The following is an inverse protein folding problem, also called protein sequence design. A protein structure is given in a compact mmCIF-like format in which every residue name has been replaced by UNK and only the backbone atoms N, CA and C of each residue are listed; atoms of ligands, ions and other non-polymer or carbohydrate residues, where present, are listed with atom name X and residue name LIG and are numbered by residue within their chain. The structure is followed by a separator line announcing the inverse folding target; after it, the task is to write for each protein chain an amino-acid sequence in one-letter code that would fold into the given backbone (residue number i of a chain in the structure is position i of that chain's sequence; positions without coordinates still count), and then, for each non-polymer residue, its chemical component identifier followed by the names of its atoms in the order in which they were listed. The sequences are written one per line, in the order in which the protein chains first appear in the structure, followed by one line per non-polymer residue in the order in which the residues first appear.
data_IF_994470210864
#
_entry.id   IF_994470210864
#
_cell.length_a   1.000
_cell.length_b   1.000
_cell.length_c   1.000
_cell.angle_alpha   90.00
_cell.angle_beta   90.00
_cell.angle_gamma   90.00
#
_symmetry.space_group_name_H-M   'P 1'
#
loop_
_entity.id
_entity.type
_entity.pdbx_description
1 polymer ?
#
# COMPACT_ATOMS: atom_id res chain seq x y z
N UNK A 1 -22.49 -18.06 6.84
CA UNK A 1 -21.13 -17.84 6.42
C UNK A 1 -20.48 -17.35 7.82
N UNK A 2 -20.67 -16.52 8.74
CA UNK A 2 -19.99 -16.29 9.93
C UNK A 2 -19.44 -17.09 10.75
N UNK A 3 -19.91 -18.57 10.75
CA UNK A 3 -19.24 -19.42 12.15
C UNK A 3 -18.54 -20.11 11.24
N UNK A 4 -18.33 -20.57 10.30
CA UNK A 4 -17.29 -21.21 9.27
C UNK A 4 -15.89 -20.25 9.43
N UNK A 5 -15.85 -18.90 9.30
CA UNK A 5 -15.12 -18.07 9.46
C UNK A 5 -14.80 -17.75 10.75
N UNK A 6 -15.34 -18.29 11.31
CA UNK A 6 -14.84 -17.60 12.85
C UNK A 6 -13.80 -19.22 13.42
N UNK A 7 -13.95 -20.21 12.79
CA UNK A 7 -13.13 -21.34 13.19
C UNK A 7 -12.08 -21.42 12.02
N UNK A 8 -11.20 -21.05 11.20
CA UNK A 8 -10.55 -20.60 10.32
C UNK A 8 -9.47 -19.66 10.96
N UNK A 9 -10.18 -18.66 11.97
CA UNK A 9 -9.33 -17.65 12.96
C UNK A 9 -8.45 -18.31 13.91
N UNK A 10 -7.41 -18.86 13.67
CA UNK A 10 -6.44 -19.36 14.57
C UNK A 10 -5.53 -18.11 14.99
N UNK A 11 -5.71 -17.88 16.86
CA UNK A 11 -4.55 -16.95 17.21
C UNK A 11 -3.35 -17.29 16.67
N UNK A 12 -2.73 -16.23 16.20
CA UNK A 12 -1.05 -16.92 16.16
C UNK A 12 -0.83 -16.84 17.59
N UNK A 13 -0.05 -17.49 18.31
CA UNK A 13 0.99 -17.79 19.40
C UNK A 13 2.36 -17.50 19.03
N UNK A 14 3.00 -16.28 18.12
CA UNK A 14 4.35 -16.63 17.91
C UNK A 14 4.79 -14.88 17.74
N UNK A 15 5.36 -14.80 18.93
CA UNK A 15 5.76 -13.92 20.03
C UNK A 15 7.44 -13.38 19.55
N UNK A 16 7.97 -14.32 18.51
CA UNK A 16 9.57 -14.38 18.43
C UNK A 16 9.57 -13.89 16.74
N UNK A 17 8.93 -13.45 16.00
CA UNK A 17 8.72 -12.79 14.55
C UNK A 17 8.47 -11.67 14.27
N UNK A 18 8.27 -10.55 15.25
CA UNK A 18 7.67 -9.57 15.10
C UNK A 18 9.61 -8.01 14.79
N UNK A 19 8.30 -7.50 13.83
CA UNK A 19 9.54 -6.89 12.88
C UNK A 19 9.17 -5.30 13.52
N UNK A 20 9.43 -4.47 13.94
CA UNK A 20 9.37 -3.19 14.91
C UNK A 20 9.39 -2.16 13.78
N UNK A 21 8.43 -1.47 13.18
CA UNK A 21 8.07 -0.60 12.10
C UNK A 21 7.91 1.11 12.50
N UNK A 22 8.56 1.96 12.48
CA UNK A 22 7.76 3.54 12.87
C UNK A 22 7.01 4.04 11.79
N UNK A 23 5.92 4.72 12.26
CA UNK A 23 5.08 4.96 11.16
C UNK A 23 5.11 6.91 11.26
N UNK A 24 5.31 7.47 10.43
CA UNK A 24 5.11 8.52 10.64
C UNK A 24 3.78 9.12 9.70
N UNK A 25 3.03 9.80 10.42
CA UNK A 25 1.62 9.98 9.98
C UNK A 25 2.22 12.16 9.64
N UNK A 26 2.25 12.37 8.74
CA UNK A 26 2.54 13.66 8.59
C UNK A 26 1.55 14.86 8.58
N UNK A 27 0.57 14.91 8.19
CA UNK A 27 -0.90 15.45 8.54
C UNK A 27 -0.19 16.67 7.51
N UNK A 28 0.27 16.89 6.57
CA UNK A 28 1.04 17.97 5.69
C UNK A 28 -0.35 18.04 4.81
N UNK A 29 -0.92 19.29 4.37
CA UNK A 29 -1.82 19.37 3.48
C UNK A 29 -1.00 19.75 2.14
N UNK A 30 -1.90 18.87 0.86
CA UNK A 30 -1.03 18.64 -0.23
C UNK A 30 -0.77 19.93 -0.83
N UNK A 31 -1.43 20.82 -0.44
CA UNK A 31 -1.14 22.56 -1.07
C UNK A 31 0.29 23.10 -0.61
N UNK A 32 0.35 22.66 0.38
CA UNK A 32 1.60 22.99 1.39
C UNK A 32 2.81 22.10 1.12
N UNK A 33 2.68 20.87 0.95
CA UNK A 33 3.48 20.16 -0.01
C UNK A 33 4.55 20.51 -0.94
N UNK A 34 3.51 21.38 -1.67
CA UNK A 34 4.09 22.12 -3.31
C UNK A 34 5.24 23.05 -2.74
N UNK A 35 4.90 23.75 -1.38
CA UNK A 35 6.06 25.36 -0.78
C UNK A 35 6.64 24.69 0.03
N UNK A 36 6.62 23.69 0.58
CA UNK A 36 7.91 22.90 1.31
C UNK A 36 8.79 23.44 0.63
N UNK A 37 10.22 23.84 1.70
CA UNK A 37 11.52 24.22 1.76
C UNK A 37 11.88 22.43 1.98
N UNK A 38 12.90 22.07 1.01
CA UNK A 38 13.61 20.89 0.97
C UNK A 38 14.26 20.61 2.82
N UNK A 39 14.89 21.78 3.07
CA UNK A 39 15.61 21.76 4.38
C UNK A 39 14.70 21.38 5.30
N UNK A 40 13.60 21.89 5.44
CA UNK A 40 12.50 21.72 6.41
C UNK A 40 12.50 20.84 6.42
N UNK A 41 11.78 19.69 5.23
CA UNK A 41 11.12 18.63 5.62
C UNK A 41 12.45 17.75 5.63
N UNK A 42 13.62 17.84 5.36
CA UNK A 42 14.76 17.16 5.64
C UNK A 42 15.03 17.01 7.31
N UNK A 43 14.31 18.53 7.78
CA UNK A 43 15.19 18.46 9.37
C UNK A 43 13.90 17.60 10.11
N UNK A 44 12.18 17.72 9.97
CA UNK A 44 11.37 16.89 9.90
C UNK A 44 11.60 15.51 10.23
N UNK A 45 12.27 15.03 9.00
CA UNK A 45 12.33 13.62 8.96
C UNK A 45 13.50 12.49 9.65
N UNK A 46 14.67 14.08 10.10
CA UNK A 46 15.73 13.47 10.75
C UNK A 46 15.01 13.20 12.47
N UNK A 47 14.24 13.76 12.76
CA UNK A 47 13.65 14.31 13.70
C UNK A 47 12.78 13.14 14.26
N UNK A 48 11.93 12.72 13.19
CA UNK A 48 11.27 11.26 13.28
C UNK A 48 11.98 9.76 13.37
N UNK A 49 13.11 9.87 12.39
CA UNK A 49 14.36 9.11 12.49
C UNK A 49 14.58 8.85 13.95
N UNK A 50 15.17 10.14 14.51
CA UNK A 50 15.68 9.92 16.43
C UNK A 50 14.33 9.65 17.17
N UNK A 51 13.03 9.66 16.54
CA UNK A 51 11.73 9.27 17.50
C UNK A 51 11.85 7.32 17.38
N UNK A 52 11.61 6.96 15.97
CA UNK A 52 12.12 5.50 15.66
C UNK A 52 13.08 4.80 16.46
N UNK A 53 14.14 5.37 16.19
CA UNK A 53 14.93 4.80 17.09
C UNK A 53 15.34 4.74 18.43
N UNK A 54 14.69 5.86 19.32
CA UNK A 54 14.49 5.86 20.80
C UNK A 54 13.31 4.96 20.97
N UNK A 55 12.66 4.36 20.34
CA UNK A 55 11.66 3.52 20.42
C UNK A 55 11.85 1.70 19.73
N UNK A 56 13.39 1.62 19.56
CA UNK A 56 14.36 0.35 18.64
C UNK A 56 13.15 0.09 17.42
N UNK A 57 12.73 0.86 16.57
CA UNK A 57 12.41 0.89 15.10
C UNK A 57 13.46 0.60 14.65
N UNK A 58 13.07 -0.26 13.77
CA UNK A 58 14.29 -0.83 12.35
C UNK A 58 13.73 -0.39 11.06
N UNK A 59 13.42 -0.15 10.89
CA UNK A 59 12.29 0.74 9.92
C UNK A 59 11.78 2.06 10.16
N UNK A 60 11.70 3.39 9.65
CA UNK A 60 10.61 4.65 9.11
C UNK A 60 9.77 4.24 8.34
N UNK A 61 8.81 4.45 7.92
CA UNK A 61 7.76 4.28 6.97
C UNK A 61 7.21 6.13 6.59
N UNK A 62 7.25 6.78 6.20
CA UNK A 62 6.50 8.24 5.40
C UNK A 62 5.69 7.82 4.69
N UNK A 63 4.49 9.03 4.54
CA UNK A 63 3.69 8.69 3.17
C UNK A 63 4.09 8.38 2.14
N UNK A 64 2.81 8.83 1.23
CA UNK A 64 2.61 9.01 -0.41
C UNK A 64 2.85 10.13 -0.31
N UNK A 65 3.94 10.89 -1.17
CA UNK A 65 3.88 12.40 -1.98
C UNK A 65 4.64 13.32 -0.68
N UNK A 66 5.61 12.90 -0.37
CA UNK A 66 5.80 13.61 1.46
C UNK A 66 7.29 13.98 0.74
N UNK A 67 7.77 13.25 -0.22
CA UNK A 67 9.44 14.55 -1.27
C UNK A 67 8.64 14.45 -2.21
N UNK A 68 9.61 16.13 -3.07
CA UNK A 68 9.26 16.56 -4.12
C UNK A 68 10.68 15.65 -4.45
N UNK A 69 10.87 16.15 -6.25
CA UNK A 69 11.78 15.60 -7.50
C UNK A 69 13.41 15.77 -6.71
N UNK A 70 13.76 14.97 -6.55
CA UNK A 70 15.53 15.53 -6.89
C UNK A 70 15.80 16.03 -5.63
N UNK A 71 15.28 15.13 -4.32
CA UNK A 71 15.54 15.12 -2.66
C UNK A 71 16.67 14.71 -2.67
N UNK A 72 17.24 14.93 -1.52
CA UNK A 72 18.42 14.15 -1.17
C UNK A 72 18.53 14.85 0.33
N UNK A 73 18.66 13.86 1.41
CA UNK A 73 19.34 14.26 2.84
C UNK A 73 20.87 15.09 2.68
N UNK A 74 20.81 16.31 3.72
CA UNK A 74 21.89 16.96 3.80
C UNK A 74 22.49 16.08 4.78
N UNK A 75 22.33 15.23 5.59
CA UNK A 75 22.71 14.76 6.46
C UNK A 75 22.37 12.98 6.27
N UNK A 76 23.42 12.05 6.81
CA UNK A 76 22.87 10.64 6.36
C UNK A 76 21.58 10.06 6.47
N UNK A 77 20.66 9.31 6.34
CA UNK A 77 19.76 8.50 7.09
C UNK A 77 20.36 8.03 8.64
N UNK A 78 19.63 8.35 9.97
CA UNK A 78 19.90 7.75 10.53
C UNK A 78 19.48 6.20 10.85
N UNK A 79 18.11 6.02 10.26
CA UNK A 79 17.81 4.39 10.20
C UNK A 79 17.76 3.99 8.82
N UNK A 80 16.90 2.98 8.21
CA UNK A 80 16.34 2.28 6.77
C UNK A 80 14.89 2.83 7.31
N UNK A 81 15.05 4.17 6.00
CA UNK A 81 13.71 4.92 5.97
C UNK A 81 13.23 4.62 4.62
N UNK A 82 11.90 4.33 4.52
CA UNK A 82 11.08 4.35 3.19
C UNK A 82 9.67 5.51 3.13
N UNK A 83 10.18 6.07 2.25
CA UNK A 83 9.78 7.55 1.90
C UNK A 83 8.60 7.53 0.39
N UNK A 84 7.24 7.79 0.42
CA UNK A 84 6.26 8.48 -0.33
C UNK A 84 6.99 9.78 -1.14
N UNK A 85 7.58 10.22 -2.39
CA UNK A 85 8.07 10.80 -2.66
C UNK A 85 7.95 10.93 -4.72
N UNK A 86 8.70 12.01 -5.36
CA UNK A 86 8.66 11.96 -6.15
C UNK A 86 10.15 12.15 -7.38
N UNK A 87 10.30 11.27 -8.16
CA UNK A 87 11.69 11.20 -8.76
C UNK A 87 11.03 10.92 -10.34
N UNK A 88 12.24 11.68 -11.27
CA UNK A 88 12.57 12.20 -12.60
C UNK A 88 12.99 10.85 -12.78
N UNK A 89 12.50 10.23 -14.29
CA UNK A 89 12.85 9.41 -15.12
C UNK A 89 12.91 9.28 -16.70
N UNK A 90 14.16 10.02 -17.24
CA UNK A 90 13.71 10.37 -18.86
C UNK A 90 12.51 11.12 -19.25
N UNK A 91 12.71 12.36 -18.39
CA UNK A 91 11.88 13.37 -18.21
C UNK A 91 10.32 13.20 -18.07
N UNK A 92 9.99 12.01 -17.77
CA UNK A 92 8.82 11.28 -17.02
C UNK A 92 9.18 12.12 -15.05
N UNK A 93 8.14 12.33 -14.72
CA UNK A 93 7.42 12.09 -12.84
C UNK A 93 7.00 10.94 -12.84
N UNK A 94 7.55 10.22 -11.52
CA UNK A 94 6.91 9.01 -11.16
C UNK A 94 6.57 9.30 -9.55
N UNK A 95 5.55 9.21 -9.21
CA UNK A 95 5.25 8.72 -7.71
C UNK A 95 5.43 7.47 -7.21
N UNK A 96 6.66 7.69 -6.45
CA UNK A 96 7.66 5.96 -5.73
C UNK A 96 7.50 6.43 -4.37
N UNK A 97 7.79 4.89 -4.01
CA UNK A 97 8.39 4.78 -2.83
C UNK A 97 9.68 4.65 -2.77
N UNK A 98 10.66 5.81 -2.00
CA UNK A 98 11.71 5.75 -2.07
C UNK A 98 12.37 5.42 -0.48
N UNK A 99 13.54 4.11 -1.13
CA UNK A 99 14.16 3.44 -0.05
C UNK A 99 15.31 4.41 0.31
N UNK A 100 15.77 4.70 1.67
CA UNK A 100 17.12 5.03 2.10
C UNK A 100 17.77 4.48 3.29
N UNK A 101 18.84 4.08 2.56
CA UNK A 101 19.72 3.12 3.67
C UNK A 101 20.20 4.40 4.83
N UNK A 102 20.39 3.49 5.54
CA UNK A 102 21.19 3.92 6.93
C UNK A 102 22.70 3.78 6.79
N UNK A 103 22.77 5.70 6.84
CA UNK A 103 24.10 6.14 6.30
C UNK A 103 23.74 6.47 5.01
N UNK A 104 23.11 6.31 4.15
CA UNK A 104 23.05 7.15 2.95
C UNK A 104 21.99 8.56 3.01
N UNK A 105 22.90 9.02 1.95
CA UNK A 105 22.30 10.64 1.74
C UNK A 105 21.01 10.57 0.27
N UNK A 106 21.23 9.35 -0.93
CA UNK A 106 20.66 9.24 -1.56
C UNK A 106 19.44 8.00 -1.24
N UNK A 107 18.25 7.59 -1.95
CA UNK A 107 17.68 6.30 -2.26
C UNK A 107 18.62 5.48 -2.68
N UNK A 108 18.56 4.02 -2.64
CA UNK A 108 19.30 3.06 -3.14
C UNK A 108 18.42 2.40 -3.92
N UNK A 109 17.47 2.61 -3.65
CA UNK A 109 16.11 1.54 -4.10
C UNK A 109 14.83 2.08 -3.92
N UNK A 110 13.79 1.83 -4.81
CA UNK A 110 12.78 2.79 -5.13
C UNK A 110 11.49 1.34 -6.26
N UNK A 111 10.49 1.72 -5.78
CA UNK A 111 9.14 1.00 -5.79
C UNK A 111 8.39 2.23 -6.82
N UNK A 112 8.22 2.58 -8.14
CA UNK A 112 6.76 3.65 -8.97
C UNK A 112 5.68 2.90 -8.85
N UNK A 113 4.49 3.90 -8.48
CA UNK A 113 3.26 3.39 -8.70
C UNK A 113 2.74 3.30 -10.04
N UNK A 114 2.24 2.10 -10.38
CA UNK A 114 1.89 1.42 -11.80
C UNK A 114 0.24 1.66 -11.70
N UNK A 115 -0.45 1.83 -10.89
CA UNK A 115 -1.75 2.00 -10.89
C UNK A 115 -2.09 3.60 -10.50
N UNK A 116 -2.39 4.56 -11.60
CA UNK A 116 -2.79 5.93 -11.18
C UNK A 116 -4.32 5.94 -11.02
N UNK A 117 -4.73 7.51 -9.91
CA UNK A 117 -6.12 7.37 -10.14
C UNK A 117 -6.72 8.11 -11.13
N UNK A 118 -7.60 7.42 -11.70
CA UNK A 118 -8.01 8.36 -12.97
C UNK A 118 -8.72 9.26 -12.69
N UNK A 119 -8.59 10.38 -13.53
CA UNK A 119 -8.53 11.59 -13.31
C UNK A 119 -8.21 12.73 -12.35
N UNK A 120 -7.40 11.97 -11.16
CA UNK A 120 -6.41 12.70 -10.31
C UNK A 120 -5.18 12.54 -10.69
N UNK A 121 -4.37 11.62 -11.16
CA UNK A 121 -3.14 11.62 -11.75
C UNK A 121 -2.94 11.40 -13.26
N UNK A 122 -3.81 10.38 -13.83
CA UNK A 122 -4.10 10.37 -15.30
C UNK A 122 -5.29 10.69 -16.00
N UNK A 123 -5.02 11.54 -16.79
CA UNK A 123 -6.30 12.13 -17.80
C UNK A 123 -6.14 11.55 -19.08
N UNK A 124 -7.26 10.72 -19.33
CA UNK A 124 -7.49 9.76 -20.42
C UNK A 124 -7.35 10.89 -21.65
N UNK A 125 -6.87 10.76 -22.64
CA UNK A 125 -6.28 11.38 -24.08
C UNK A 125 -7.47 12.25 -24.64
N UNK A 126 -8.40 11.49 -24.96
CA UNK A 126 -9.70 12.44 -24.73
C UNK A 126 -10.12 13.73 -24.21
N UNK A 127 -9.48 13.45 -22.64
CA UNK A 127 -9.95 14.49 -22.23
C UNK A 127 -8.90 15.75 -22.66
N UNK A 128 -7.43 15.19 -22.76
CA UNK A 128 -6.62 16.31 -22.77
C UNK A 128 -6.84 17.09 -23.99
N UNK A 129 -7.42 17.00 -24.91
CA UNK A 129 -7.95 17.69 -26.15
C UNK A 129 -8.80 18.76 -25.66
N UNK A 130 -9.87 18.69 -24.78
CA UNK A 130 -10.86 19.24 -24.67
C UNK A 130 -10.59 20.43 -23.39
N UNK A 131 -9.65 19.94 -22.32
CA UNK A 131 -9.72 20.86 -21.07
C UNK A 131 -8.36 21.45 -21.38
N UNK A 132 -7.41 22.00 -22.44
CA UNK A 132 -6.24 22.63 -22.57
C UNK A 132 -5.24 22.55 -21.05
N UNK A 133 -6.37 20.91 -20.26
CA UNK A 133 -4.60 21.03 -19.19
C UNK A 133 -3.67 19.95 -19.33
N UNK A 134 -2.35 20.92 -19.95
CA UNK A 134 -1.24 20.30 -19.69
C UNK A 134 -0.46 20.45 -18.67
N UNK A 135 -0.67 20.70 -17.40
CA UNK A 135 0.21 20.83 -16.46
C UNK A 135 -0.51 19.68 -15.38
N UNK A 136 -1.48 19.07 -15.34
CA UNK A 136 -1.86 18.10 -14.41
C UNK A 136 -1.41 16.48 -14.91
N UNK A 137 -0.85 16.32 -16.10
CA UNK A 137 -0.47 15.03 -16.26
C UNK A 137 0.32 14.79 -17.06
N UNK A 138 1.77 14.64 -16.14
CA UNK A 138 2.98 14.67 -15.90
C UNK A 138 3.82 13.19 -14.86
N UNK A 139 2.73 12.82 -14.84
CA UNK A 139 2.60 11.15 -13.74
C UNK A 139 2.89 10.26 -15.04
N UNK A 140 4.05 9.16 -14.87
CA UNK A 140 3.68 7.81 -15.55
C UNK A 140 3.59 6.81 -14.60
N UNK A 141 3.11 5.80 -15.45
CA UNK A 141 2.88 4.59 -14.38
C UNK A 141 4.14 3.34 -14.68
N UNK A 142 4.66 3.02 -13.26
CA UNK A 142 5.72 2.43 -13.09
C UNK A 142 5.38 0.72 -13.40
N UNK A 143 6.46 0.07 -13.37
CA UNK A 143 6.19 -1.57 -13.30
C UNK A 143 5.01 -2.27 -12.34
N UNK A 144 4.64 -2.71 -12.29
CA UNK A 144 3.60 -3.53 -12.10
C UNK A 144 3.75 -4.84 -10.73
N UNK A 145 5.02 -5.22 -10.86
CA UNK A 145 5.91 -5.83 -9.40
C UNK A 145 5.90 -4.70 -8.35
N UNK A 146 4.86 -5.99 -7.46
CA UNK A 146 4.64 -5.26 -5.90
C UNK A 146 5.29 -6.16 -5.01
N UNK A 147 6.27 -6.92 -5.50
CA UNK A 147 7.12 -7.41 -4.01
C UNK A 147 8.77 -6.76 -3.84
N UNK A 148 8.88 -6.28 -3.24
CA UNK A 148 9.84 -5.44 -2.62
C UNK A 148 11.14 -6.08 -1.95
N UNK A 149 12.19 -6.47 -1.91
CA UNK A 149 13.10 -7.08 -1.56
C UNK A 149 14.36 -6.02 -1.12
N UNK A 150 14.63 -5.46 -0.45
CA UNK A 150 15.91 -4.35 0.28
C UNK A 150 16.69 -4.34 1.58
N UNK A 151 17.91 -4.82 1.19
CA UNK A 151 18.53 -4.90 2.18
C UNK A 151 18.59 -5.87 3.17
N UNK A 152 19.04 -5.89 4.45
CA UNK A 152 18.23 -6.92 5.04
C UNK A 152 16.83 -6.95 5.75
N UNK A 153 15.86 -5.62 5.17
CA UNK A 153 14.65 -5.94 5.82
C UNK A 153 13.69 -6.94 5.31
N UNK A 154 12.90 -7.40 5.77
CA UNK A 154 11.70 -8.69 5.64
C UNK A 154 11.00 -7.44 3.96
N UNK A 155 10.94 -8.57 3.00
CA UNK A 155 10.53 -8.60 1.79
C UNK A 155 8.74 -7.95 2.07
N UNK A 156 8.77 -7.34 1.07
CA UNK A 156 7.01 -7.01 1.30
C UNK A 156 6.49 -6.34 0.17
N UNK A 157 5.28 -6.91 0.18
CA UNK A 157 4.02 -5.77 -0.74
C UNK A 157 4.37 -4.46 -0.70
N UNK A 158 4.81 -3.74 -1.70
CA UNK A 158 5.06 -2.17 -1.67
C UNK A 158 3.79 -2.22 -2.32
N UNK A 159 2.45 -0.88 -1.50
CA UNK A 159 1.27 -0.33 -2.54
C UNK A 159 1.50 0.75 -2.32
N UNK A 160 1.30 1.54 -3.43
CA UNK A 160 0.79 3.06 -3.13
C UNK A 160 -0.22 3.50 -3.59
N UNK A 161 -0.67 3.84 -2.25
CA UNK A 161 -2.62 4.58 -2.46
C UNK A 161 -3.08 3.54 -3.15
N UNK A 162 -3.81 4.11 -4.59
CA UNK A 162 -5.14 3.35 -4.88
C UNK A 162 -4.68 1.92 -5.72
N UNK A 163 -3.79 1.48 -4.90
CA UNK A 163 -2.69 0.24 -6.09
C UNK A 163 -3.83 -0.93 -5.03
N UNK A 164 -3.97 -0.43 -3.61
CA UNK A 164 -4.80 -1.38 -2.66
C UNK A 164 -5.85 -2.06 -3.65
N UNK A 165 -6.52 -1.33 -4.29
CA UNK A 165 -7.79 -1.86 -4.98
C UNK A 165 -7.41 -3.03 -5.64
N UNK A 166 -5.98 -3.43 -6.53
CA UNK A 166 -5.92 -4.13 -6.89
C UNK A 166 -5.27 -5.78 -6.30
N UNK A 167 -6.41 -6.64 -5.94
CA UNK A 167 -5.87 -7.95 -5.20
C UNK A 167 -4.49 -8.59 -5.87
N UNK A 168 -4.67 -9.20 -6.95
CA UNK A 168 -4.25 -9.71 -8.06
C UNK A 168 -2.78 -9.34 -7.92
N UNK A 169 -1.87 -8.13 -7.55
CA UNK A 169 -1.14 -7.48 -7.76
C UNK A 169 -0.62 -7.81 -6.53
N UNK A 170 -1.22 -7.70 -5.15
CA UNK A 170 -0.92 -7.76 -4.22
C UNK A 170 -0.51 -9.39 -3.50
N UNK A 171 -1.89 -10.36 -4.21
CA UNK A 171 -1.70 -11.73 -4.22
C UNK A 171 -0.17 -12.36 -4.63
N UNK A 172 0.19 -11.84 -6.07
CA UNK A 172 1.68 -12.37 -6.52
C UNK A 172 2.40 -12.03 -6.03
N UNK A 173 2.53 -10.39 -5.48
CA UNK A 173 3.63 -10.38 -4.40
C UNK A 173 3.69 -11.36 -3.07
N UNK A 174 2.89 -11.58 -2.61
CA UNK A 174 2.68 -12.49 -1.57
C UNK A 174 3.57 -13.89 -2.14
N UNK A 175 2.84 -14.09 -2.95
CA UNK A 175 3.21 -15.36 -4.16
C UNK A 175 4.70 -15.28 -3.57
N UNK A 176 5.15 -14.30 -4.13
CA UNK A 176 6.36 -13.92 -4.33
C UNK A 176 7.37 -14.27 -3.02
N UNK A 177 6.86 -14.19 -2.00
CA UNK A 177 7.28 -14.48 -0.46
C UNK A 177 7.78 -13.28 0.18
N UNK A 178 6.42 -12.19 0.02
CA UNK A 178 6.29 -10.93 0.61
C UNK A 178 5.68 -11.38 2.13
N UNK A 179 5.84 -10.51 3.42
CA UNK A 179 6.05 -10.61 4.96
C UNK A 179 5.26 -10.04 5.51
N UNK A 180 4.30 -9.22 4.95
CA UNK A 180 4.05 -8.16 4.80
C UNK A 180 3.66 -7.22 3.72
N UNK A 181 2.29 -6.39 3.81
CA UNK A 181 1.92 -5.38 2.85
C UNK A 181 2.37 -4.35 3.77
N UNK A 182 2.96 -2.88 2.77
CA UNK A 182 3.66 -1.90 3.10
C UNK A 182 2.52 -0.71 2.48
N UNK A 183 1.52 -0.28 2.94
CA UNK A 183 0.50 0.90 2.26
C UNK A 183 0.72 2.11 2.72
N UNK A 184 1.19 3.07 1.51
CA UNK A 184 1.10 4.29 1.66
C UNK A 184 0.35 5.21 0.99
N UNK A 185 -0.31 6.02 1.80
CA UNK A 185 -1.30 6.91 0.97
C UNK A 185 -1.14 8.36 1.13
N UNK A 186 -1.73 8.94 0.55
CA UNK A 186 -1.93 10.99 0.38
C UNK A 186 -3.63 10.79 0.16
N UNK A 187 -4.65 10.88 1.45
CA UNK A 187 -5.81 10.68 1.46
C UNK A 187 -6.76 12.19 1.37
N UNK A 188 -5.49 13.19 2.15
CA UNK A 188 -5.38 14.47 2.23
C UNK A 188 -6.97 15.35 0.92
N UNK A 189 -6.42 15.21 -0.12
CA UNK A 189 -7.81 15.68 -1.52
C UNK A 189 -8.78 14.72 -1.51
N UNK A 190 -9.26 13.90 -0.42
CA UNK A 190 -10.36 13.09 -0.35
C UNK A 190 -11.59 13.32 0.72
N UNK A 191 -12.36 13.18 0.61
CA UNK A 191 -13.45 13.39 1.70
C UNK A 191 -13.01 11.91 2.78
N UNK A 192 -13.87 12.33 3.81
CA UNK A 192 -13.28 11.38 5.31
C UNK A 192 -13.78 10.01 4.51
N UNK A 193 -15.08 10.39 4.34
CA UNK A 193 -15.63 8.42 4.09
C UNK A 193 -14.59 7.52 3.01
N UNK A 194 -13.77 7.94 2.31
CA UNK A 194 -12.98 7.51 1.50
C UNK A 194 -11.95 6.68 2.22
N UNK A 195 -11.62 7.27 3.65
CA UNK A 195 -10.68 6.36 4.85
C UNK A 195 -11.28 5.76 4.89
N UNK A 196 -12.77 5.28 5.38
CA UNK A 196 -13.20 4.16 5.84
C UNK A 196 -13.11 3.34 4.83
N UNK A 197 -13.53 3.66 3.76
CA UNK A 197 -13.38 2.51 2.06
C UNK A 197 -12.17 2.12 1.78
N UNK A 198 -11.22 2.78 2.17
CA UNK A 198 -9.49 2.64 1.78
C UNK A 198 -9.34 1.31 3.16
N UNK A 199 -9.84 2.19 4.57
CA UNK A 199 -9.30 0.86 5.79
C UNK A 199 -10.04 -0.38 5.31
N UNK A 200 -11.08 -0.16 4.93
CA UNK A 200 -12.26 -2.25 4.29
C UNK A 200 -11.18 -2.62 3.15
N UNK A 201 -11.08 -1.71 2.38
CA UNK A 201 -9.98 -2.76 1.58
C UNK A 201 -8.35 -2.76 1.97
N UNK A 202 -8.00 -1.94 3.31
CA UNK A 202 -6.46 -2.97 3.67
C UNK A 202 -7.29 -4.22 4.01
N UNK A 203 -8.03 -4.27 4.75
CA UNK A 203 -8.52 -5.12 5.46
C UNK A 203 -8.82 -6.66 5.22
N UNK A 204 -9.40 -5.95 3.87
CA UNK A 204 -10.03 -7.20 2.71
C UNK A 204 -8.62 -8.10 2.40
N UNK A 205 -7.37 -7.20 1.96
CA UNK A 205 -6.31 -7.49 1.16
C UNK A 205 -5.47 -8.11 2.42
N UNK A 206 -5.53 -7.87 3.88
CA UNK A 206 -4.74 -8.86 5.11
C UNK A 206 -5.64 -10.08 4.99
N UNK A 207 -6.69 -9.45 5.18
CA UNK A 207 -7.63 -11.31 5.10
C UNK A 207 -7.21 -12.48 3.73
N UNK A 208 -7.26 -11.89 2.84
CA UNK A 208 -6.79 -12.73 1.51
C UNK A 208 -5.97 -13.25 1.35
N UNK A 209 -4.81 -12.86 2.32
CA UNK A 209 -3.17 -13.46 2.18
C UNK A 209 -3.02 -13.75 3.79
N UNK A 210 -3.82 -13.41 4.37
CA UNK A 210 -3.41 -13.69 5.94
C UNK A 210 -1.80 -13.34 6.38
N UNK A 211 -1.73 -11.80 5.79
CA UNK A 211 -0.24 -11.24 6.07
C UNK A 211 -0.96 -9.79 6.95
N UNK A 212 -0.23 -9.21 8.00
CA UNK A 212 -0.22 -7.78 8.67
C UNK A 212 0.05 -6.92 7.36
N UNK A 213 -0.88 -6.10 7.44
CA UNK A 213 -0.89 -4.87 6.62
C UNK A 213 -0.17 -3.21 7.50
N UNK A 214 0.97 -2.90 7.23
CA UNK A 214 1.49 -1.35 7.92
C UNK A 214 0.99 -0.56 7.07
N UNK A 215 0.33 0.43 7.40
CA UNK A 215 -0.36 1.57 6.57
C UNK A 215 0.23 3.06 7.19
N UNK A 216 0.74 3.54 6.17
CA UNK A 216 1.20 4.68 6.66
C UNK A 216 0.61 6.07 5.66
N UNK A 217 -0.33 6.80 6.40
CA UNK A 217 -0.76 7.62 5.42
C UNK A 217 -0.91 9.08 5.58
N UNK A 218 -1.07 10.40 4.79
CA UNK A 218 -0.66 11.51 5.15
C UNK A 218 -1.56 12.30 6.33
N UNK A 219 -2.49 11.62 6.41
CA UNK A 219 -3.92 12.43 6.89
C UNK A 219 -4.88 11.27 7.57
N UNK A 220 -4.33 9.99 7.37
CA UNK A 220 -4.86 8.63 8.12
C UNK A 220 -5.77 8.56 6.76
N UNK A 221 -6.24 7.17 7.17
CA UNK A 221 -5.66 6.08 8.57
C UNK A 221 -4.54 5.54 8.45
N UNK A 222 -3.74 5.46 9.32
CA UNK A 222 -2.12 4.98 9.54
C UNK A 222 -2.05 3.87 10.76
N UNK A 223 -1.59 3.04 10.47
CA UNK A 223 -1.04 1.91 12.12
C UNK A 223 -0.96 0.34 10.99
N UNK A 224 -1.91 -0.69 11.78
CA UNK A 224 -1.56 -1.94 11.64
C UNK A 224 -2.21 -2.61 11.88
N UNK A 225 -3.10 -3.33 10.42
CA UNK A 225 -4.09 -4.43 10.34
C UNK A 225 -3.58 -5.42 10.52
N UNK A 226 -3.92 -6.30 10.94
CA UNK A 226 -3.64 -7.69 11.08
C UNK A 226 -4.13 -8.65 10.29
N UNK A 227 -3.60 -10.10 10.17
CA UNK A 227 -3.49 -10.93 8.66
C UNK A 227 -5.65 -11.33 9.29
N UNK A 228 -5.96 -11.49 10.31
CA UNK A 228 -7.57 -11.47 10.44
C UNK A 228 -8.40 -10.46 9.83
N UNK A 229 -7.57 -9.46 9.71
CA UNK A 229 -7.95 -7.91 9.43
C UNK A 229 -8.55 -7.19 11.01
N UNK A 230 -8.66 -7.49 11.71
CA UNK A 230 -8.48 -7.27 12.84
C UNK A 230 -7.84 -5.52 12.98
N UNK A 231 -8.11 -4.16 13.63
CA UNK A 231 -7.21 -3.26 13.47
C UNK A 231 -6.65 -3.33 14.78
N UNK A 232 -5.26 -3.40 15.16
CA UNK A 232 -4.39 -3.88 16.44
C UNK A 232 -3.74 -2.39 16.46
N UNK A 233 -3.82 -1.14 15.43
CA UNK A 233 -3.16 -0.14 15.74
C UNK A 233 -3.88 1.26 14.65
N UNK A 234 -4.91 1.94 15.38
CA UNK A 234 -4.87 3.22 14.36
C UNK A 234 -4.77 4.27 14.95
N UNK A 235 -4.27 5.30 14.50
CA UNK A 235 -3.71 6.62 14.37
C UNK A 235 -5.12 7.23 13.90
N UNK A 236 -5.23 8.95 14.72
CA UNK A 236 -5.96 9.53 14.98
C UNK A 236 -5.90 10.29 13.52
N UNK A 237 -6.84 10.36 12.81
CA UNK A 237 -6.99 11.27 11.45
C UNK A 237 -7.00 12.29 11.66
N UNK A 238 -6.60 13.02 10.78
CA UNK A 238 -5.72 14.61 10.58
C UNK A 238 -5.36 15.14 11.78
N UNK A 239 -4.32 14.21 12.52
CA UNK A 239 -3.31 14.56 13.28
C UNK A 239 -2.05 14.46 12.81
N UNK A 240 -0.88 15.27 12.99
CA UNK A 240 0.47 14.62 13.05
C UNK A 240 1.15 13.73 14.28
N UNK A 241 1.50 12.46 13.80
CA UNK A 241 1.90 11.31 14.82
C UNK A 241 3.06 10.68 14.38
N UNK A 242 3.41 10.11 15.13
CA UNK A 242 4.35 8.76 15.17
C UNK A 242 4.38 8.00 15.93
N UNK A 243 4.39 6.34 15.23
CA UNK A 243 3.73 5.48 16.19
C UNK A 243 4.74 4.24 15.95
N UNK A 244 5.18 3.63 17.07
CA UNK A 244 5.82 2.01 16.75
C UNK A 244 4.79 0.75 16.52
N UNK A 245 4.86 0.64 15.14
CA UNK A 245 3.44 -0.73 15.55
C UNK A 245 5.11 -2.25 15.07
N UNK A 246 4.55 -3.34 15.36
CA UNK A 246 4.87 -4.70 15.27
C UNK A 246 4.11 -5.47 14.09
N UNK A 247 5.02 -5.93 13.53
CA UNK A 247 4.53 -6.76 12.35
C UNK A 247 5.25 -7.93 12.82
N UNK A 248 4.21 -8.96 12.33
CA UNK A 248 4.00 -10.45 12.15
C UNK A 248 4.89 -10.54 10.91
N UNK A 249 5.77 -11.36 11.00
CA UNK A 249 6.74 -12.02 9.91
C UNK A 249 6.38 -13.62 9.06
N UNK A 250 5.53 -14.53 10.45
CA UNK A 250 5.34 -15.54 9.85
C UNK A 250 3.90 -15.92 9.48
N UNK A 251 3.30 -16.35 8.02
CA UNK A 251 2.90 -16.34 7.24
C UNK A 251 2.52 -17.22 6.68
N UNK A 252 1.30 -18.28 7.02
CA UNK A 252 0.65 -19.26 6.00
C UNK A 252 -0.33 -18.61 4.69
N UNK A 253 0.39 -19.13 3.75
CA UNK A 253 -0.58 -18.52 2.41
C UNK A 253 -2.01 -19.27 2.59
N UNK A 254 -3.12 -18.52 1.94
CA UNK A 254 -4.35 -19.23 1.91
C UNK A 254 -4.60 -19.62 1.07
N UNK A 255 -6.09 -20.00 0.74
CA UNK A 255 -5.95 -20.56 -0.39
C UNK A 255 -6.37 -19.60 -1.84
N UNK A 256 -6.68 -18.59 -1.10
CA UNK A 256 -6.86 -16.97 -1.94
C UNK A 256 -5.78 -17.09 -2.61
N UNK A 257 -4.54 -17.14 -2.04
CA UNK A 257 -2.92 -16.45 -2.07
C UNK A 257 -2.47 -17.79 -3.29
N UNK A 258 -3.01 -18.87 -3.10
CA UNK A 258 -2.53 -20.09 -4.05
C UNK A 258 -3.50 -19.58 -5.40
N UNK A 259 -4.60 -19.67 -5.64
CA UNK A 259 -5.66 -19.90 -6.55
C UNK A 259 -6.50 -18.49 -7.06
N UNK A 260 -6.46 -17.56 -6.16
CA UNK A 260 -6.96 -16.02 -6.32
C UNK A 260 -8.42 -16.45 -7.24
N UNK A 261 -8.90 -15.83 -7.56
CA UNK A 261 -10.53 -15.66 -8.09
C UNK A 261 -10.60 -16.71 -8.81
N UNK A 262 -9.56 -17.70 -9.72
CA UNK A 262 -9.87 -18.92 -10.54
C UNK A 262 -11.14 -20.01 -10.01
N UNK A 263 -11.62 -20.34 -8.38
CA UNK A 263 -11.85 -21.24 -8.18
C UNK A 263 -13.51 -20.33 -8.09
N UNK A 264 -13.70 -19.41 -8.44
CA UNK A 264 -15.04 -18.59 -8.49
C UNK A 264 -15.24 -18.44 -10.16
N UNK A 265 -14.12 -18.36 -10.57
CA UNK A 265 -14.42 -18.06 -12.37
C UNK A 265 -15.03 -19.53 -12.83
N UNK A 266 -14.56 -20.50 -12.77
CA UNK A 266 -14.98 -22.28 -12.87
C UNK A 266 -16.24 -22.25 -12.32
N UNK A 267 -16.57 -22.08 -10.72
CA UNK A 267 -17.72 -22.39 -10.67
C UNK A 267 -19.11 -21.51 -11.28
N UNK A 268 -18.60 -20.21 -11.45
CA UNK A 268 -19.63 -19.57 -12.50
C UNK A 268 -19.75 -20.37 -13.89
N UNK A 269 -18.66 -20.97 -14.27
CA UNK A 269 -19.01 -21.43 -16.03
C UNK A 269 -19.29 -22.66 -15.67
N UNK A 270 -19.19 -23.52 -14.60
CA UNK A 270 -19.83 -24.41 -14.29
C UNK A 270 -21.38 -24.32 -14.17
N UNK A 271 -21.69 -23.06 -13.54
CA UNK A 271 -23.23 -22.90 -13.33
C UNK A 271 -23.97 -22.71 -14.72
N UNK A 272 -23.38 -21.86 -15.13
CA UNK A 272 -23.45 -21.47 -16.76
C UNK A 272 -24.37 -22.40 -17.46
N UNK A 273 -22.95 -23.46 -17.91
CA UNK A 273 -23.59 -24.63 -18.94
C UNK A 273 -24.57 -25.58 -17.93
N UNK A 274 -24.47 -25.49 -17.02
CA UNK A 274 -25.61 -26.59 -16.04
C UNK A 274 -26.99 -25.82 -16.41
N UNK A 275 -27.14 -24.36 -16.32
CA UNK A 275 -28.26 -23.63 -16.66
C UNK A 275 -28.41 -24.00 -18.09
N UNK A 276 -27.73 -23.55 -18.97
CA UNK A 276 -28.13 -23.83 -20.37
C UNK A 276 -28.39 -25.17 -20.72
N UNK A 277 -28.18 -26.84 -20.12
CA UNK A 277 -28.35 -27.33 -20.39
C UNK A 277 -29.58 -28.08 -19.76
N UNK A 278 -30.24 -27.55 -18.46
CA UNK A 278 -31.59 -27.63 -18.38
C UNK A 278 -32.44 -27.10 -18.87
N UNK A 279 -32.27 -25.73 -19.51
CA UNK A 279 -32.93 -24.99 -20.43
C UNK A 279 -33.24 -26.31 -21.68
N UNK A 280 -32.13 -26.52 -22.29
CA UNK A 280 -32.11 -27.43 -23.03
C UNK A 280 -33.38 -28.76 -23.18
N UNK A 281 -33.06 -29.47 -21.95
CA UNK A 281 -33.75 -30.11 -21.33
C UNK A 281 -35.62 -30.14 -21.61
N UNK A 282 -35.71 -28.79 -20.68
CA UNK A 282 -37.52 -28.45 -20.87
C UNK A 282 -37.67 -27.48 -22.08
N UNK A 283 -36.86 -27.59 -23.06
CA UNK A 283 -37.15 -27.49 -24.40
C UNK A 283 -37.83 -28.94 -25.40
N UNK A 284 -36.96 -29.39 -24.96
CA UNK A 284 -37.53 -31.23 -25.44
C UNK A 284 -38.38 -31.55 -24.55
N UNK A 285 -38.87 -31.47 -23.30
CA UNK A 285 -39.73 -32.06 -22.65
C UNK A 285 -41.42 -30.95 -22.61
N UNK A 286 -41.37 -29.86 -23.59
CA UNK A 286 -42.67 -29.14 -24.52
C UNK A 286 -42.92 -30.04 -25.39
N UNK A 287 -44.71 -30.95 -24.91
CA UNK A 287 -45.22 -31.59 -26.36
C UNK A 287 -45.31 -30.43 -27.28
#
# INVERSE_FOLDING_TARGET
MHLIGGYLIQPDNFRNSLYPIAIWQTNIPTREKLFQNNQKTTHQILLEQNKALSRDAQLLVVPEGTLKTNFYFQEPSKINTLIGGFRIEKNSIRNSLLAYKKGDKFYSNFVDKYRLVPLGEKIPIIFRKFLNLSSLGGIEPGNQKRYFEWENSPPFAAIICYEITDGLKIQNAVQDGSKFILAIANLDPYPSRIFNQYLSLVRMRSIENNIDTVIASNTGPSGLIRNDGRIDKLMESNKEDNEVVYTNLLNKKTFYTHYGIWPLIITFIFLSIYINFLKTLSNYSSP
#
